data_IF_096722605763
#
_entry.id   IF_096722605763
#
_cell.length_a   1.000
_cell.length_b   1.000
_cell.length_c   1.000
_cell.angle_alpha   90.00
_cell.angle_beta   90.00
_cell.angle_gamma   90.00
#
_symmetry.space_group_name_H-M   'P 1'
#
loop_
_entity.id
_entity.type
_entity.pdbx_description
1 polymer ?
#
# COMPACT_ATOMS: atom_id res chain seq x y z
N UNK A 1 49.12 -15.54 -0.32
CA UNK A 1 49.58 -15.84 -1.36
C UNK A 1 48.72 -17.32 -1.47
N UNK A 2 47.27 -17.18 -2.04
CA UNK A 2 46.28 -18.11 -2.55
C UNK A 2 45.61 -17.26 -3.36
N UNK A 3 45.47 -18.64 -4.94
CA UNK A 3 45.11 -17.84 -6.49
C UNK A 3 43.21 -17.54 -6.43
N UNK A 4 43.02 -16.88 -6.78
CA UNK A 4 41.64 -16.22 -7.37
C UNK A 4 41.65 -17.02 -8.75
N UNK A 5 41.39 -18.07 -8.56
CA UNK A 5 40.76 -18.92 -10.42
C UNK A 5 38.90 -18.37 -11.06
N UNK A 6 38.90 -17.51 -11.59
CA UNK A 6 38.33 -18.16 -13.22
C UNK A 6 37.23 -18.78 -12.88
N UNK A 7 36.12 -18.83 -12.15
CA UNK A 7 34.96 -19.53 -12.12
C UNK A 7 34.03 -18.79 -11.94
N UNK A 8 33.88 -17.00 -11.93
CA UNK A 8 33.03 -16.10 -11.70
C UNK A 8 32.34 -15.23 -12.86
N UNK A 9 33.78 -15.61 -13.88
CA UNK A 9 33.53 -15.02 -15.01
C UNK A 9 32.95 -15.17 -16.35
N UNK A 10 32.58 -16.47 -16.25
CA UNK A 10 31.58 -16.97 -17.10
C UNK A 10 30.32 -17.30 -16.85
N UNK A 11 29.63 -17.35 -15.97
CA UNK A 11 28.37 -17.27 -15.53
C UNK A 11 27.45 -15.54 -16.05
N UNK A 12 27.99 -14.34 -15.73
CA UNK A 12 27.56 -13.13 -15.76
C UNK A 12 27.38 -12.75 -17.51
N UNK A 13 28.25 -13.71 -18.15
CA UNK A 13 27.94 -13.91 -19.58
C UNK A 13 27.02 -14.20 -20.46
N UNK A 14 26.16 -15.69 -19.42
CA UNK A 14 24.96 -16.10 -20.68
C UNK A 14 23.87 -15.69 -19.95
N UNK A 15 23.55 -14.64 -19.02
CA UNK A 15 22.58 -14.40 -18.62
C UNK A 15 22.22 -13.00 -19.84
N UNK A 16 23.14 -12.41 -20.21
CA UNK A 16 23.28 -11.34 -21.04
C UNK A 16 23.07 -11.86 -22.35
N UNK A 17 23.49 -12.93 -22.81
CA UNK A 17 23.30 -13.34 -24.24
C UNK A 17 22.11 -13.62 -24.88
N UNK A 18 21.19 -14.37 -23.66
CA UNK A 18 19.59 -14.79 -24.11
C UNK A 18 18.87 -13.75 -24.08
N UNK A 19 19.71 -12.02 -23.58
CA UNK A 19 18.30 -11.07 -24.13
C UNK A 19 18.92 -10.09 -24.96
N UNK A 20 20.35 -10.92 -25.94
CA UNK A 20 20.74 -9.73 -26.77
C UNK A 20 20.74 -10.16 -28.10
N UNK A 21 19.53 -11.05 -28.28
CA UNK A 21 19.46 -12.04 -29.76
C UNK A 21 18.17 -11.43 -30.44
N UNK A 22 17.37 -10.65 -30.22
CA UNK A 22 16.06 -10.19 -30.95
C UNK A 22 16.02 -8.38 -30.83
N UNK A 23 17.26 -8.01 -30.78
CA UNK A 23 17.28 -6.47 -31.52
C UNK A 23 18.17 -6.31 -32.39
N UNK A 24 18.01 -6.26 -33.88
CA UNK A 24 19.24 -5.76 -34.48
C UNK A 24 17.96 -5.09 -35.83
N UNK A 25 18.41 -3.95 -35.83
CA UNK A 25 17.45 -2.46 -36.52
C UNK A 25 16.44 -2.14 -36.50
N UNK A 26 15.57 -1.07 -36.27
CA UNK A 26 16.62 0.22 -36.92
C UNK A 26 15.98 1.40 -35.32
N UNK A 27 17.19 2.48 -35.41
CA UNK A 27 17.57 3.61 -34.32
C UNK A 27 15.88 4.21 -34.48
N UNK A 28 15.89 5.08 -33.70
CA UNK A 28 14.98 6.48 -33.42
C UNK A 28 14.19 6.93 -32.25
N UNK A 29 14.81 7.85 -32.28
CA UNK A 29 14.53 8.78 -30.48
C UNK A 29 12.89 8.89 -30.53
N UNK A 30 13.39 9.03 -28.79
CA UNK A 30 11.72 9.86 -28.16
C UNK A 30 10.52 8.76 -28.34
N UNK A 31 9.86 8.49 -27.42
CA UNK A 31 8.39 8.35 -26.89
C UNK A 31 7.99 7.42 -25.50
N UNK A 32 8.60 7.43 -24.58
CA UNK A 32 8.55 6.84 -23.37
C UNK A 32 7.51 6.60 -22.09
N UNK A 33 6.51 7.38 -22.99
CA UNK A 33 5.20 8.26 -22.06
C UNK A 33 3.77 7.67 -23.05
N UNK A 34 3.73 7.40 -24.32
CA UNK A 34 2.57 6.80 -24.94
C UNK A 34 2.21 4.71 -24.71
N UNK A 35 3.35 4.22 -24.37
CA UNK A 35 3.05 2.94 -24.37
C UNK A 35 2.12 2.32 -22.75
N UNK A 36 2.92 3.67 -22.28
CA UNK A 36 1.73 3.03 -20.59
C UNK A 36 0.41 3.43 -20.34
N UNK A 37 0.04 4.15 -21.38
CA UNK A 37 -1.76 5.05 -21.15
C UNK A 37 -2.58 4.13 -21.49
N UNK A 38 -2.53 3.09 -23.14
CA UNK A 38 -3.14 2.06 -23.46
C UNK A 38 -3.36 1.01 -22.71
N UNK A 39 -3.01 0.40 -21.26
CA UNK A 39 -3.49 -0.59 -21.17
C UNK A 39 -4.74 -0.81 -20.16
N UNK A 40 -5.28 0.60 -19.80
CA UNK A 40 -6.41 0.54 -19.20
C UNK A 40 -7.72 0.47 -19.62
N UNK A 41 -7.64 1.00 -20.91
CA UNK A 41 -8.98 1.47 -21.46
C UNK A 41 -9.53 0.41 -22.45
N UNK A 42 -8.84 -1.02 -22.92
CA UNK A 42 -8.73 -2.25 -23.38
C UNK A 42 -9.18 -3.30 -22.50
N UNK A 43 -9.70 -3.53 -21.54
CA UNK A 43 -10.72 -4.74 -21.08
C UNK A 43 -12.04 -4.53 -20.58
N UNK A 44 -13.08 -4.37 -21.43
CA UNK A 44 -14.37 -4.82 -21.52
C UNK A 44 -14.53 -5.06 -22.58
N UNK A 45 -14.02 -6.76 -22.89
CA UNK A 45 -14.87 -7.79 -23.46
C UNK A 45 -15.19 -8.86 -22.66
N UNK A 46 -15.67 -9.80 -22.72
CA UNK A 46 -16.49 -10.44 -21.73
C UNK A 46 -16.25 -12.29 -22.10
N UNK A 47 -14.66 -12.30 -23.24
CA UNK A 47 -14.27 -13.16 -23.79
C UNK A 47 -12.84 -13.24 -24.11
N UNK A 48 -12.07 -12.72 -22.82
CA UNK A 48 -10.49 -12.69 -23.10
C UNK A 48 -10.00 -13.81 -21.81
N UNK A 49 -10.12 -14.79 -21.81
CA UNK A 49 -9.34 -16.14 -21.62
C UNK A 49 -7.31 -16.33 -22.56
N UNK A 50 -6.92 -15.07 -22.41
CA UNK A 50 -5.45 -15.50 -22.95
C UNK A 50 -4.59 -15.30 -22.17
N UNK A 51 -4.84 -14.52 -20.11
CA UNK A 51 -3.61 -14.46 -19.84
C UNK A 51 -3.68 -15.47 -19.18
N UNK A 52 -4.45 -16.15 -18.63
CA UNK A 52 -4.48 -17.87 -18.03
C UNK A 52 -3.37 -18.70 -19.05
N UNK A 53 -3.81 -18.91 -20.61
CA UNK A 53 -2.98 -19.57 -20.94
C UNK A 53 -1.39 -19.59 -20.81
N UNK A 54 -1.05 -18.15 -20.82
CA UNK A 54 0.27 -17.55 -20.93
C UNK A 54 0.67 -17.86 -19.52
N UNK A 55 0.79 -17.43 -18.11
CA UNK A 55 0.88 -17.73 -17.10
C UNK A 55 1.33 -19.48 -16.71
N UNK A 56 0.41 -20.44 -17.41
CA UNK A 56 0.81 -21.95 -17.24
C UNK A 56 1.85 -21.77 -17.94
N UNK A 57 2.15 -21.50 -19.51
CA UNK A 57 3.07 -21.17 -20.61
C UNK A 57 4.42 -20.91 -19.50
N UNK A 58 4.38 -19.79 -19.10
CA UNK A 58 5.62 -19.24 -18.61
C UNK A 58 6.03 -20.16 -16.95
N UNK A 59 5.49 -21.02 -16.41
CA UNK A 59 5.12 -21.82 -15.35
C UNK A 59 6.33 -22.78 -15.70
N UNK A 60 5.87 -23.68 -17.27
CA UNK A 60 6.57 -24.68 -17.69
C UNK A 60 8.12 -24.38 -18.27
N UNK A 61 8.49 -22.50 -19.06
CA UNK A 61 9.61 -22.32 -19.78
C UNK A 61 10.73 -21.79 -18.31
N UNK A 62 10.08 -20.92 -17.30
CA UNK A 62 10.84 -20.12 -16.23
C UNK A 62 11.08 -20.74 -14.99
N UNK A 63 10.51 -22.05 -14.76
CA UNK A 63 11.10 -22.76 -13.43
C UNK A 63 11.33 -21.92 -12.23
N UNK A 64 10.39 -21.54 -11.87
CA UNK A 64 10.72 -20.30 -10.70
C UNK A 64 11.57 -20.06 -9.99
N UNK A 65 12.22 -18.98 -10.84
CA UNK A 65 13.54 -18.41 -10.05
C UNK A 65 12.93 -18.23 -8.34
N UNK A 66 13.99 -18.51 -7.64
CA UNK A 66 14.08 -18.28 -6.01
C UNK A 66 15.31 -17.26 -5.78
N UNK A 67 14.47 -16.40 -5.21
CA UNK A 67 14.85 -15.14 -5.18
C UNK A 67 16.39 -15.27 -3.74
N UNK A 68 17.35 -14.52 -4.38
CA UNK A 68 18.64 -14.85 -3.60
C UNK A 68 18.53 -14.75 -2.12
N UNK A 69 17.99 -14.30 -1.39
CA UNK A 69 17.71 -14.86 -0.01
C UNK A 69 17.07 -16.45 0.27
N UNK A 70 16.64 -16.92 -0.41
CA UNK A 70 15.97 -17.94 -0.17
C UNK A 70 16.99 -19.22 -0.87
N UNK A 71 18.18 -18.94 -1.57
CA UNK A 71 19.33 -20.05 -2.24
C UNK A 71 20.20 -20.40 -0.63
N UNK A 72 20.22 -20.25 0.15
CA UNK A 72 20.69 -19.87 0.82
C UNK A 72 20.49 -20.52 2.54
N UNK A 73 19.17 -21.17 2.39
CA UNK A 73 18.32 -20.85 3.94
C UNK A 73 17.26 -22.53 3.82
N UNK A 74 17.75 -23.07 4.79
CA UNK A 74 17.12 -24.55 5.51
C UNK A 74 15.54 -23.81 5.84
N UNK A 75 14.64 -23.89 4.64
CA UNK A 75 13.04 -23.19 4.68
C UNK A 75 12.48 -24.40 4.36
N UNK A 76 11.38 -25.17 4.67
CA UNK A 76 10.90 -26.50 4.60
C UNK A 76 10.41 -26.75 3.39
N UNK A 77 11.16 -27.82 2.74
CA UNK A 77 10.70 -28.06 1.28
C UNK A 77 9.18 -28.06 1.12
N UNK A 78 8.08 -28.15 1.65
CA UNK A 78 6.51 -27.65 1.38
C UNK A 78 6.46 -25.95 1.15
N UNK A 79 7.32 -24.89 2.02
CA UNK A 79 7.23 -23.85 1.36
C UNK A 79 8.03 -23.50 0.60
N UNK A 80 8.64 -24.28 -0.11
CA UNK A 80 9.60 -23.55 -1.58
C UNK A 80 8.94 -24.40 -2.62
N UNK A 81 8.35 -25.35 -2.69
CA UNK A 81 7.38 -25.72 -3.76
C UNK A 81 6.33 -25.41 -3.88
N UNK A 82 5.65 -24.62 -2.76
CA UNK A 82 4.36 -23.65 -2.84
C UNK A 82 4.45 -22.53 -3.53
N UNK A 83 5.73 -21.55 -3.37
CA UNK A 83 6.19 -20.51 -3.70
C UNK A 83 6.91 -20.25 -5.50
N UNK A 84 7.19 -22.17 -6.16
CA UNK A 84 7.40 -22.44 -6.88
C UNK A 84 6.02 -22.18 -7.81
N UNK A 85 4.98 -22.79 -7.48
CA UNK A 85 4.06 -23.20 -7.79
C UNK A 85 3.12 -22.22 -8.22
N UNK A 86 3.55 -21.13 -7.27
CA UNK A 86 2.34 -19.56 -6.78
C UNK A 86 2.04 -19.39 -8.18
N UNK A 87 1.04 -19.24 -8.82
CA UNK A 87 0.57 -18.10 -10.01
C UNK A 87 0.75 -16.62 -9.50
N UNK A 88 0.35 -16.37 -8.60
CA UNK A 88 0.51 -14.62 -8.23
C UNK A 88 2.12 -14.33 -8.06
N UNK A 89 3.17 -15.26 -7.74
CA UNK A 89 4.45 -14.71 -7.60
C UNK A 89 4.82 -14.71 -9.08
N UNK A 90 4.66 -15.83 -10.49
CA UNK A 90 4.87 -16.20 -11.03
C UNK A 90 4.59 -14.16 -12.04
N UNK A 91 3.25 -13.98 -11.58
CA UNK A 91 2.65 -12.53 -11.77
C UNK A 91 3.39 -11.17 -11.82
N UNK A 92 3.38 -11.96 -10.31
CA UNK A 92 4.29 -10.06 -9.35
C UNK A 92 5.83 -10.40 -10.39
N UNK A 93 6.24 -10.98 -10.54
CA UNK A 93 7.44 -10.90 -11.46
C UNK A 93 7.56 -10.75 -12.81
N UNK A 94 6.32 -11.34 -13.39
CA UNK A 94 5.93 -10.55 -14.58
C UNK A 94 5.57 -9.35 -14.50
N UNK A 95 4.92 -8.76 -13.66
CA UNK A 95 4.52 -7.16 -13.59
C UNK A 95 5.26 -6.57 -12.90
N UNK A 96 6.71 -6.52 -12.57
CA UNK A 96 6.99 -6.55 -11.44
C UNK A 96 7.29 -5.93 -10.13
N UNK A 97 5.89 -6.48 -9.68
CA UNK A 97 5.69 -6.34 -8.13
C UNK A 97 6.82 -7.01 -7.53
N UNK A 98 7.16 -6.28 -6.22
CA UNK A 98 7.72 -6.89 -5.13
C UNK A 98 7.33 -7.67 -4.82
N UNK A 99 6.33 -8.20 -4.50
CA UNK A 99 5.05 -9.38 -4.12
C UNK A 99 4.41 -9.70 -4.48
N UNK A 100 3.52 -10.87 -4.35
CA UNK A 100 2.66 -11.62 -4.78
C UNK A 100 1.55 -10.66 -3.90
N UNK A 101 1.36 -10.15 -2.83
CA UNK A 101 0.70 -9.65 -2.42
C UNK A 101 -0.09 -8.11 -2.66
N UNK A 102 0.13 -7.74 -4.32
CA UNK A 102 0.27 -6.79 -5.04
C UNK A 102 -1.27 -7.12 -5.68
N UNK A 103 -1.81 -7.83 -5.93
CA UNK A 103 -2.97 -8.36 -6.22
C UNK A 103 -4.11 -8.50 -5.25
N UNK A 104 -3.69 -8.85 -4.22
CA UNK A 104 -4.56 -8.51 -3.47
C UNK A 104 -5.41 -7.27 -3.08
N UNK A 105 -4.27 -6.16 -3.22
CA UNK A 105 -5.15 -4.46 -3.27
C UNK A 105 -6.14 -4.74 -4.92
N UNK A 106 -5.31 -4.81 -5.33
CA UNK A 106 -5.48 -4.84 -7.17
C UNK A 106 -7.16 -5.28 -7.11
N UNK A 107 -6.72 -6.65 -6.92
CA UNK A 107 -8.46 -7.13 -6.35
C UNK A 107 -9.62 -6.50 -5.29
N UNK A 108 -9.21 -6.03 -4.55
CA UNK A 108 -10.03 -5.15 -3.61
C UNK A 108 -10.41 -4.21 -4.16
N UNK A 109 -9.18 -3.79 -4.92
CA UNK A 109 -9.74 -1.95 -5.35
C UNK A 109 -10.31 -2.13 -6.38
N UNK A 110 -10.53 -3.21 -7.73
CA UNK A 110 -11.50 -3.38 -8.65
C UNK A 110 -12.91 -3.75 -8.08
N UNK A 111 -12.96 -4.34 -7.02
CA UNK A 111 -14.68 -4.64 -6.37
C UNK A 111 -15.16 -3.27 -5.71
N UNK A 112 -14.01 -2.44 -4.92
CA UNK A 112 -14.45 -1.56 -3.89
C UNK A 112 -14.37 -0.24 -4.39
N UNK A 113 -13.35 0.21 -5.50
CA UNK A 113 -12.93 1.38 -5.97
C UNK A 113 -12.59 2.14 -4.80
N UNK A 114 -11.49 1.51 -4.14
CA UNK A 114 -10.87 1.72 -2.74
C UNK A 114 -9.99 3.51 -3.02
N UNK A 115 -9.32 3.16 -4.09
CA UNK A 115 -8.22 4.04 -4.10
C UNK A 115 -8.87 5.21 -5.71
N UNK A 116 -8.25 6.47 -5.36
CA UNK A 116 -8.78 7.28 -6.44
C UNK A 116 -7.63 8.06 -6.66
N UNK A 117 -7.34 8.79 -8.07
CA UNK A 117 -6.27 9.78 -8.53
C UNK A 117 -6.39 10.96 -7.60
N UNK A 118 -5.58 11.47 -7.22
CA UNK A 118 -4.94 12.43 -6.36
C UNK A 118 -5.43 12.04 -4.98
N UNK A 119 -5.83 10.86 -4.66
CA UNK A 119 -5.67 10.03 -3.22
C UNK A 119 -4.39 10.51 -2.27
N UNK A 120 -4.39 10.58 -1.03
CA UNK A 120 -3.04 10.62 0.18
C UNK A 120 -3.66 9.41 0.45
N UNK A 121 -2.80 8.49 0.49
CA UNK A 121 -2.87 6.95 1.21
C UNK A 121 -1.86 6.79 2.38
N UNK A 122 -2.51 6.35 3.57
CA UNK A 122 -1.46 5.81 4.27
C UNK A 122 -1.11 3.93 4.14
N UNK A 123 -0.10 3.66 4.01
CA UNK A 123 -0.03 1.96 3.95
C UNK A 123 0.59 1.34 5.57
N UNK A 124 -0.06 0.99 6.16
CA UNK A 124 0.57 0.02 7.53
C UNK A 124 1.12 -1.21 7.78
N UNK A 125 2.27 -1.13 7.91
CA UNK A 125 2.92 -2.65 7.59
C UNK A 125 3.19 -2.34 6.77
N UNK A 126 3.75 -1.59 5.82
CA UNK A 126 4.18 -1.85 4.26
C UNK A 126 5.33 -2.14 4.05
N UNK A 127 6.06 -3.06 4.71
CA UNK A 127 7.41 -4.17 4.18
C UNK A 127 6.74 -4.85 3.73
N UNK A 128 6.92 -5.63 2.56
CA UNK A 128 8.07 -4.72 1.41
C UNK A 128 7.91 -3.80 0.53
N UNK A 129 6.72 -3.48 0.65
CA UNK A 129 6.22 -2.41 -0.78
C UNK A 129 5.15 -2.89 -1.71
N UNK A 130 4.39 -4.17 -1.64
CA UNK A 130 4.22 -4.22 -2.57
C UNK A 130 2.44 -3.32 -2.91
N UNK A 131 1.69 -2.93 -1.86
CA UNK A 131 0.76 -2.38 -1.99
C UNK A 131 0.79 -0.77 -2.19
N UNK A 132 2.28 -0.24 -1.36
CA UNK A 132 2.74 1.03 -1.53
C UNK A 132 2.68 1.22 -2.90
N UNK A 133 3.14 0.16 -4.12
CA UNK A 133 3.44 0.14 -5.37
C UNK A 133 2.07 0.74 -5.81
N UNK A 134 1.27 -0.58 -5.83
CA UNK A 134 -0.36 -0.45 -6.37
C UNK A 134 -1.08 0.78 -6.03
N UNK A 135 -0.57 1.47 -4.82
CA UNK A 135 -1.33 2.60 -4.44
C UNK A 135 -0.37 4.07 -4.84
N UNK A 136 0.96 3.95 -5.08
CA UNK A 136 1.46 4.84 -6.39
C UNK A 136 0.86 5.02 -7.55
N UNK A 137 0.75 3.43 -8.29
CA UNK A 137 0.62 3.60 -9.73
C UNK A 137 -1.10 3.97 -9.69
N UNK A 138 -2.25 3.71 -8.84
CA UNK A 138 -3.52 4.21 -8.55
C UNK A 138 -3.63 5.74 -7.99
N UNK A 139 -3.48 6.68 -7.33
CA UNK A 139 -3.21 7.74 -7.36
C UNK A 139 -2.46 8.50 -8.09
N UNK A 140 -1.59 8.03 -8.41
CA UNK A 140 -0.72 8.97 -9.88
C UNK A 140 -0.02 10.40 -9.16
N UNK A 141 0.37 10.86 -10.02
CA UNK A 141 1.44 12.00 -9.59
C UNK A 141 0.96 13.64 -8.93
N UNK A 142 -0.54 12.87 -8.81
CA UNK A 142 -1.32 14.26 -7.62
C UNK A 142 -1.53 13.87 -6.97
N UNK A 143 -1.77 12.84 -6.36
CA UNK A 143 -1.41 12.14 -5.05
C UNK A 143 -0.35 11.37 -4.67
N UNK A 144 -0.41 11.27 -2.94
CA UNK A 144 0.70 11.01 -2.35
C UNK A 144 0.26 9.35 -1.43
N UNK A 145 1.09 9.03 -1.76
CA UNK A 145 1.46 7.76 -0.37
C UNK A 145 2.52 7.54 0.67
N UNK A 146 2.33 7.65 1.72
CA UNK A 146 2.90 7.31 3.26
C UNK A 146 2.96 5.72 3.62
N UNK A 147 3.99 5.62 3.89
CA UNK A 147 4.76 3.92 4.11
C UNK A 147 5.14 4.06 5.15
N UNK A 148 4.30 3.07 6.18
CA UNK A 148 5.06 2.83 7.73
C UNK A 148 5.37 1.48 8.08
N UNK A 149 6.45 1.51 8.19
CA UNK A 149 6.57 -0.22 8.79
C UNK A 149 7.69 0.41 9.66
N UNK A 150 7.99 -0.74 10.99
CA UNK A 150 9.06 -0.75 11.46
C UNK A 150 10.64 -1.51 11.22
N UNK A 151 9.93 -1.86 9.97
CA UNK A 151 11.65 -2.79 9.15
C UNK A 151 11.63 -2.22 7.70
N UNK A 152 12.59 -0.93 7.85
CA UNK A 152 12.88 -0.34 6.24
C UNK A 152 14.19 -0.92 6.05
N UNK A 153 14.66 -2.27 6.21
CA UNK A 153 15.96 -2.76 5.29
C UNK A 153 15.01 -3.75 4.56
N UNK A 154 14.17 -4.37 4.43
CA UNK A 154 12.76 -4.90 3.70
C UNK A 154 12.15 -4.43 2.85
N UNK A 155 12.08 -2.74 2.60
CA UNK A 155 11.37 -2.30 1.84
C UNK A 155 11.94 -1.77 0.69
N UNK A 156 11.43 -1.94 -0.41
CA UNK A 156 11.94 -2.12 -1.55
C UNK A 156 12.16 -0.87 -2.29
N UNK A 157 10.92 -0.02 -2.61
CA UNK A 157 10.59 1.16 -3.33
C UNK A 157 11.83 2.45 -2.65
N UNK A 158 11.76 3.37 -3.52
CA UNK A 158 12.31 4.89 -2.93
C UNK A 158 11.77 4.95 -1.51
N UNK A 159 12.65 5.70 -0.36
CA UNK A 159 11.78 5.63 0.96
C UNK A 159 11.46 7.03 1.15
N UNK A 160 10.95 8.15 0.33
CA UNK A 160 11.07 9.82 -0.11
C UNK A 160 9.82 9.81 1.05
N UNK A 161 8.89 9.15 1.08
CA UNK A 161 7.58 8.58 1.44
C UNK A 161 7.49 7.72 2.86
N UNK A 162 8.70 7.06 3.45
CA UNK A 162 8.67 5.91 4.14
C UNK A 162 8.71 6.70 5.44
N UNK A 163 8.07 5.76 6.40
CA UNK A 163 8.36 6.23 8.42
C UNK A 163 8.39 5.05 8.98
N UNK A 164 10.11 5.34 9.34
CA UNK A 164 10.01 3.99 10.65
C UNK A 164 9.49 4.51 11.32
N UNK A 165 8.81 3.61 11.71
CA UNK A 165 8.16 3.73 13.00
C UNK A 165 6.91 2.68 13.99
N UNK A 166 7.04 2.65 15.33
CA UNK A 166 6.35 1.80 16.12
C UNK A 166 4.93 1.85 15.59
N UNK A 167 3.76 0.68 15.58
CA UNK A 167 2.49 1.59 15.07
C UNK A 167 1.50 1.65 16.34
N UNK A 168 2.23 1.37 17.38
CA UNK A 168 2.15 1.72 18.82
C UNK A 168 1.54 3.19 18.71
N UNK A 169 2.89 3.68 18.33
CA UNK A 169 3.24 5.32 18.83
C UNK A 169 2.09 6.10 17.56
N UNK A 170 0.48 6.13 18.16
CA UNK A 170 0.51 6.84 17.60
C UNK A 170 0.45 8.34 17.37
N UNK A 171 0.88 8.91 18.19
CA UNK A 171 1.59 10.40 18.70
C UNK A 171 2.72 10.79 17.29
N UNK A 172 3.77 10.00 17.51
CA UNK A 172 4.67 10.07 16.68
C UNK A 172 4.62 9.70 14.96
N UNK A 173 3.66 8.85 14.87
CA UNK A 173 3.05 8.19 13.24
C UNK A 173 2.12 9.60 13.05
N UNK A 174 1.84 10.48 13.25
CA UNK A 174 0.74 11.80 13.18
C UNK A 174 1.19 12.83 13.18
N UNK A 175 2.82 13.34 13.64
CA UNK A 175 3.36 14.03 13.85
C UNK A 175 4.61 13.72 12.83
N UNK A 176 5.13 12.60 12.46
CA UNK A 176 5.89 12.75 11.07
C UNK A 176 5.16 12.41 9.47
N UNK A 177 3.75 11.96 9.98
CA UNK A 177 2.98 11.98 8.24
C UNK A 177 2.42 13.91 8.15
N UNK A 178 2.45 14.95 9.42
CA UNK A 178 1.61 15.86 9.34
C UNK A 178 3.19 16.51 8.37
N UNK A 179 4.58 16.41 8.89
CA UNK A 179 5.43 16.91 8.53
C UNK A 179 5.59 16.59 7.19
N UNK A 180 6.16 15.27 6.83
CA UNK A 180 6.00 14.81 5.58
C UNK A 180 5.14 15.22 4.61
N UNK A 181 3.74 15.86 4.61
CA UNK A 181 2.59 15.96 3.92
C UNK A 181 2.60 17.75 3.84
N UNK A 182 2.84 18.84 4.84
CA UNK A 182 3.26 19.91 4.70
C UNK A 182 5.18 20.19 4.13
N UNK A 183 6.00 19.24 4.06
CA UNK A 183 6.94 19.70 3.56
C UNK A 183 6.67 19.65 2.05
N UNK A 184 6.11 19.05 1.35
CA UNK A 184 5.96 18.90 0.11
C UNK A 184 4.81 19.84 -0.52
N UNK A 185 4.11 20.00 0.47
CA UNK A 185 3.22 21.26 0.16
C UNK A 185 4.35 23.04 0.16
N UNK A 186 5.09 23.00 0.66
CA UNK A 186 5.87 23.89 0.84
C UNK A 186 6.69 23.57 -0.22
N UNK A 187 7.68 22.57 -1.00
CA UNK A 187 8.17 22.61 -2.19
C UNK A 187 7.27 22.77 -3.33
N UNK A 188 6.06 22.47 -3.00
CA UNK A 188 5.33 22.42 -4.43
C UNK A 188 5.28 24.31 -5.04
N UNK A 189 4.92 24.88 -3.51
CA UNK A 189 4.44 26.64 -3.59
C UNK A 189 5.77 27.07 -3.91
N UNK A 190 7.21 26.99 -3.45
CA UNK A 190 8.27 27.52 -3.60
C UNK A 190 8.89 27.36 -5.13
N UNK A 191 8.29 26.20 -5.67
CA UNK A 191 8.82 26.22 -7.44
C UNK A 191 7.32 26.43 -7.70
N UNK A 192 6.71 26.98 -7.34
CA UNK A 192 5.61 28.58 -8.16
C UNK A 192 5.95 29.51 -7.62
N UNK A 193 6.08 29.91 -6.87
CA UNK A 193 6.64 31.33 -6.24
C UNK A 193 8.38 32.11 -6.34
N UNK A 194 9.07 31.35 -7.24
CA UNK A 194 10.00 32.18 -7.56
C UNK A 194 9.74 33.46 -8.34
N UNK A 195 8.80 34.19 -8.06
CA UNK A 195 8.67 35.75 -8.78
C UNK A 195 8.12 37.02 -7.99
N UNK A 196 8.41 36.42 -6.39
CA UNK A 196 7.99 37.48 -5.56
C UNK A 196 8.53 37.19 -4.34
N UNK A 197 9.38 38.01 -3.80
CA UNK A 197 10.22 37.98 -2.59
C UNK A 197 9.51 39.07 -1.48
N UNK A 198 8.31 38.42 -0.45
CA UNK A 198 8.43 39.26 0.69
C UNK A 198 8.12 38.35 1.99
N UNK A 199 9.07 38.76 2.97
CA UNK A 199 9.53 38.31 3.94
C UNK A 199 8.68 38.63 4.94
N UNK A 200 8.07 37.73 5.98
CA UNK A 200 7.58 38.36 6.86
C UNK A 200 7.37 36.94 8.29
N UNK A 201 8.21 37.23 8.93
CA UNK A 201 8.24 36.24 10.43
C UNK A 201 7.27 36.04 11.25
N UNK A 202 6.11 35.79 11.31
CA UNK A 202 5.44 35.20 12.49
C UNK A 202 5.81 34.42 13.13
N UNK A 203 6.71 34.55 14.59
CA UNK A 203 6.26 33.37 15.29
C UNK A 203 5.25 33.41 16.28
N UNK A 204 3.97 32.71 15.71
CA UNK A 204 3.10 31.95 16.50
C UNK A 204 3.31 30.90 16.75
N UNK A 205 3.06 30.07 18.02
CA UNK A 205 3.22 28.87 18.25
C UNK A 205 1.82 28.55 17.51
N UNK A 206 2.42 27.54 16.12
CA UNK A 206 1.59 26.47 15.38
C UNK A 206 1.05 25.48 16.15
N UNK A 207 0.06 26.01 16.31
CA UNK A 207 -1.26 24.84 16.52
C UNK A 207 -0.89 23.54 15.47
N UNK A 208 -0.28 22.44 14.98
CA UNK A 208 -0.12 21.42 14.15
C UNK A 208 -1.26 20.89 14.15
N UNK A 209 -1.94 21.63 13.28
CA UNK A 209 -3.19 20.92 12.32
C UNK A 209 -2.77 19.92 12.02
N UNK A 210 -3.26 18.59 12.56
CA UNK A 210 -2.96 17.23 11.59
C UNK A 210 -3.29 17.27 10.47
N UNK A 211 -2.99 16.92 9.53
CA UNK A 211 -3.17 16.57 8.30
C UNK A 211 -3.74 15.00 8.04
N UNK A 212 -5.10 14.84 7.71
CA UNK A 212 -6.09 14.29 7.40
C UNK A 212 -5.69 13.40 6.16
N UNK A 213 -5.85 12.44 5.85
CA UNK A 213 -5.57 11.65 4.71
C UNK A 213 -7.01 10.95 4.24
N UNK A 214 -7.04 10.62 2.79
CA UNK A 214 -8.14 9.70 2.15
C UNK A 214 -8.46 8.62 2.28
N UNK A 215 -7.09 7.44 2.12
CA UNK A 215 -7.30 6.17 2.24
C UNK A 215 -6.54 5.67 3.27
N UNK A 216 -6.72 4.73 4.37
CA UNK A 216 -5.85 4.21 4.73
C UNK A 216 -6.01 2.25 4.90
N UNK A 217 -4.23 1.83 4.45
CA UNK A 217 -4.77 0.66 4.29
C UNK A 217 -3.40 -0.02 4.91
N UNK A 218 -4.27 -1.17 5.27
CA UNK A 218 -2.95 -2.33 5.99
C UNK A 218 -3.10 -3.69 5.76
N UNK A 219 -1.96 -4.40 5.00
CA UNK A 219 -1.69 -6.02 4.75
C UNK A 219 -0.85 -6.71 6.20
N UNK A 220 -0.90 -5.69 7.06
CA UNK A 220 -0.03 -6.51 7.92
C UNK A 220 -0.31 -7.58 8.71
N UNK A 221 0.77 -8.86 9.45
CA UNK A 221 0.50 -9.83 9.58
C UNK A 221 1.58 -10.15 10.75
N UNK A 222 0.82 -10.56 11.97
CA UNK A 222 1.84 -11.12 13.00
C UNK A 222 3.11 -12.09 12.93
N UNK A 223 4.33 -12.07 13.60
CA UNK A 223 4.88 -13.60 13.60
C UNK A 223 4.15 -14.81 13.81
N UNK A 224 3.41 -15.57 12.92
CA UNK A 224 3.24 -16.81 13.37
C UNK A 224 3.58 -17.75 14.28
N UNK A 225 3.22 -18.34 15.69
CA UNK A 225 3.69 -19.25 16.57
C UNK A 225 3.15 -20.82 15.92
N UNK A 226 2.34 -20.77 15.03
CA UNK A 226 1.31 -22.15 14.81
C UNK A 226 0.58 -22.33 15.25
N UNK A 227 -0.01 -21.57 16.31
CA UNK A 227 -1.02 -22.24 17.23
C UNK A 227 -2.07 -21.43 16.73
N UNK A 228 -3.17 -22.06 16.06
CA UNK A 228 -4.36 -21.02 15.41
C UNK A 228 -5.01 -20.03 16.18
N UNK A 229 -5.06 -20.48 17.32
CA UNK A 229 -6.03 -19.64 18.80
C UNK A 229 -5.09 -17.96 18.92
N UNK A 230 -3.63 -18.62 19.07
CA UNK A 230 -3.08 -17.61 19.34
C UNK A 230 -2.54 -16.64 18.26
N UNK A 231 -2.60 -16.83 16.89
CA UNK A 231 -2.06 -16.14 15.43
C UNK A 231 -3.21 -15.58 15.06
N UNK A 232 -4.57 -15.86 15.50
CA UNK A 232 -5.86 -15.70 15.17
C UNK A 232 -6.30 -13.97 16.25
N UNK A 233 -5.87 -14.29 17.12
CA UNK A 233 -5.49 -13.18 18.10
C UNK A 233 -5.04 -12.15 17.83
N UNK A 234 -3.59 -12.62 17.67
CA UNK A 234 -2.05 -11.36 16.88
C UNK A 234 -2.53 -10.72 16.23
N UNK A 235 -3.58 -11.83 14.81
CA UNK A 235 -3.66 -10.54 13.74
C UNK A 235 -4.67 -9.81 13.86
N UNK A 236 -5.67 -10.26 14.88
CA UNK A 236 -6.93 -9.28 15.37
C UNK A 236 -6.45 -8.20 16.02
N UNK A 237 -5.09 -7.66 16.90
CA UNK A 237 -4.97 -6.80 17.35
C UNK A 237 -4.02 -6.09 16.48
N UNK A 238 -3.38 -6.57 15.67
CA UNK A 238 -3.01 -5.34 14.21
C UNK A 238 -4.08 -5.13 13.37
N UNK A 239 -4.95 -5.81 13.22
CA UNK A 239 -6.47 -5.11 12.68
C UNK A 239 -6.71 -4.17 13.44
N UNK A 240 -7.14 -4.03 14.73
CA UNK A 240 -7.00 -3.48 16.19
C UNK A 240 -6.61 -1.53 16.00
N UNK A 241 -5.31 -2.39 15.84
CA UNK A 241 -4.12 -1.17 15.92
C UNK A 241 -4.33 -0.52 14.68
N UNK A 242 -4.99 -0.99 13.35
CA UNK A 242 -4.81 -0.58 12.64
C UNK A 242 -5.87 0.47 12.46
N UNK A 243 -6.91 0.00 12.84
CA UNK A 243 -8.37 1.17 12.75
C UNK A 243 -7.65 1.58 13.75
N UNK A 244 -7.49 2.05 14.67
CA UNK A 244 -6.84 3.20 15.86
C UNK A 244 -5.78 4.07 15.16
N UNK A 245 -5.28 3.61 14.59
CA UNK A 245 -4.15 4.81 13.63
C UNK A 245 -5.36 5.82 12.42
N UNK A 246 -6.20 4.56 11.76
CA UNK A 246 -7.13 5.03 10.52
C UNK A 246 -7.77 6.78 11.14
N UNK A 247 -8.05 6.04 12.55
CA UNK A 247 -9.68 6.95 13.20
C UNK A 247 -9.17 8.28 12.97
N UNK A 248 -7.80 8.47 13.70
CA UNK A 248 -6.83 9.09 13.97
C UNK A 248 -6.84 9.92 12.83
N UNK A 249 -6.37 9.55 11.54
CA UNK A 249 -5.59 9.55 10.39
C UNK A 249 -6.35 10.18 9.72
N UNK A 250 -8.07 9.66 9.19
CA UNK A 250 -8.96 9.72 8.29
C UNK A 250 -9.69 10.63 8.15
N UNK A 251 -9.62 11.89 7.05
CA UNK A 251 -10.82 12.25 6.89
C UNK A 251 -12.10 12.09 6.63
N UNK A 252 -13.35 12.98 7.53
CA UNK A 252 -14.67 12.71 7.33
C UNK A 252 -14.59 11.67 5.68
N UNK A 253 -15.55 10.84 5.30
CA UNK A 253 -15.96 9.94 4.45
C UNK A 253 -14.35 9.53 3.52
N UNK A 254 -13.34 8.98 4.29
CA UNK A 254 -11.78 8.67 4.22
C UNK A 254 -12.33 7.03 4.07
N UNK A 255 -11.40 5.96 3.79
CA UNK A 255 -11.82 4.68 3.22
C UNK A 255 -10.48 3.97 4.37
N UNK A 256 -11.21 2.76 4.33
CA UNK A 256 -10.45 1.87 5.29
C UNK A 256 -9.83 0.39 4.68
N UNK A 257 -9.08 0.12 4.39
CA UNK A 257 -8.74 -1.70 4.27
C UNK A 257 -7.70 -1.89 5.10
N UNK A 258 -8.79 -3.31 6.08
CA UNK A 258 -7.65 -4.31 6.61
C UNK A 258 -7.29 -6.03 7.05
N UNK A 259 -6.70 -6.40 6.91
CA UNK A 259 -6.65 -7.78 6.75
C UNK A 259 -7.30 -8.59 7.86
N UNK A 260 -7.86 -9.50 8.26
CA UNK A 260 -8.43 -10.14 9.58
C UNK A 260 -8.13 -11.49 9.09
N UNK A 261 -8.11 -12.51 10.05
CA UNK A 261 -8.88 -13.48 10.54
C UNK A 261 -10.31 -13.60 10.21
N UNK A 262 -10.47 -14.93 9.59
CA UNK A 262 -12.02 -15.56 9.97
C UNK A 262 -12.38 -16.21 11.16
N UNK A 263 -12.82 -15.98 12.08
CA UNK A 263 -13.69 -16.82 13.06
C UNK A 263 -13.28 -15.73 14.18
N UNK A 264 -13.81 -16.22 15.83
CA UNK A 264 -13.28 -16.12 16.92
C UNK A 264 -14.12 -14.73 16.78
N UNK A 265 -13.17 -13.53 17.69
CA UNK A 265 -13.54 -12.61 17.64
C UNK A 265 -13.80 -11.08 16.27
N UNK A 266 -13.60 -11.94 15.48
CA UNK A 266 -13.95 -11.13 13.74
C UNK A 266 -15.11 -10.57 13.99
N UNK A 267 -16.23 -11.10 14.30
CA UNK A 267 -18.00 -10.02 13.84
C UNK A 267 -18.06 -9.08 15.18
N UNK A 268 -17.17 -9.20 16.19
CA UNK A 268 -17.22 -8.08 17.04
C UNK A 268 -15.95 -6.88 16.44
N UNK A 269 -15.27 -7.09 15.69
CA UNK A 269 -14.41 -6.15 14.99
C UNK A 269 -15.36 -5.45 13.96
N UNK A 270 -15.60 -6.53 12.91
CA UNK A 270 -16.73 -6.14 11.81
C UNK A 270 -17.85 -5.01 12.48
N UNK A 271 -18.45 -5.32 13.63
CA UNK A 271 -19.56 -4.36 14.09
C UNK A 271 -19.20 -2.90 14.68
N UNK A 272 -17.60 -2.86 15.27
CA UNK A 272 -16.78 -1.99 15.28
C UNK A 272 -16.82 -0.87 14.11
N UNK A 273 -16.08 -1.74 12.94
CA UNK A 273 -16.30 -0.69 12.02
C UNK A 273 -17.71 -0.26 11.66
N UNK A 274 -18.71 -0.93 11.03
CA UNK A 274 -20.07 -0.57 11.23
C UNK A 274 -20.62 1.13 12.27
N UNK A 275 -19.71 1.22 13.11
CA UNK A 275 -20.22 1.88 13.99
C UNK A 275 -19.67 3.22 13.39
N UNK A 276 -18.25 2.85 12.93
CA UNK A 276 -17.52 4.00 12.22
C UNK A 276 -17.58 4.28 10.99
N UNK A 277 -17.98 3.67 10.25
CA UNK A 277 -17.97 3.71 8.69
C UNK A 277 -19.49 3.20 7.91
N UNK A 278 -19.89 4.11 6.77
CA UNK A 278 -21.44 4.16 6.31
C UNK A 278 -21.30 2.45 5.51
N UNK A 279 -20.21 2.09 5.01
CA UNK A 279 -20.58 1.07 4.51
C UNK A 279 -18.98 -0.03 5.14
N UNK A 280 -19.61 -1.34 4.87
CA UNK A 280 -18.17 -2.22 5.34
C UNK A 280 -18.48 -3.63 4.49
N UNK A 281 -17.91 -4.27 3.80
CA UNK A 281 -17.48 -5.07 3.05
C UNK A 281 -16.68 -6.41 3.46
N UNK A 282 -16.93 -7.56 3.49
CA UNK A 282 -15.41 -8.73 3.15
C UNK A 282 -15.39 -9.10 2.26
N UNK A 283 -13.83 -9.15 1.60
CA UNK A 283 -13.71 -9.79 0.35
C UNK A 283 -12.15 -10.81 1.00
N UNK A 284 -12.38 -11.96 0.39
CA UNK A 284 -11.39 -12.62 0.01
C UNK A 284 -10.78 -12.99 -1.16
N UNK A 285 -9.69 -11.93 -1.25
CA UNK A 285 -9.27 -11.86 -2.79
C UNK A 285 -8.39 -13.26 -3.47
N UNK A 286 -8.61 -13.34 -4.56
CA UNK A 286 -8.68 -14.36 -5.50
C UNK A 286 -7.08 -14.73 -5.24
N UNK A 287 -5.81 -13.60 -4.97
CA UNK A 287 -4.55 -13.84 -4.87
C UNK A 287 -4.31 -14.34 -3.10
N UNK A 288 -5.70 -14.59 -2.30
CA UNK A 288 -5.36 -15.10 -0.72
C UNK A 288 -5.16 -16.32 -1.55
N UNK A 289 -4.47 -17.38 -0.27
CA UNK A 289 -4.53 -18.76 -0.47
C UNK A 289 -5.52 -19.24 -0.21
N UNK A 290 -6.19 -20.21 -0.25
CA UNK A 290 -7.48 -21.28 -0.18
C UNK A 290 -7.62 -21.90 1.15
N UNK A 291 -6.29 -22.53 2.10
CA UNK A 291 -5.92 -22.47 3.33
C UNK A 291 -6.08 -21.58 4.10
N UNK A 292 -5.70 -20.51 3.87
CA UNK A 292 -5.74 -19.10 4.53
C UNK A 292 -7.09 -18.43 5.13
N UNK A 293 -7.23 -18.33 6.51
CA UNK A 293 -8.16 -17.89 6.97
C UNK A 293 -8.36 -16.40 6.64
N UNK A 294 -7.62 -15.82 6.03
CA UNK A 294 -7.65 -14.85 5.80
C UNK A 294 -8.54 -14.05 4.99
N UNK A 295 -9.03 -12.32 5.45
CA UNK A 295 -9.90 -12.17 4.46
C UNK A 295 -9.76 -10.79 4.67
N UNK A 296 -9.94 -9.36 3.85
CA UNK A 296 -10.23 -8.01 4.05
C UNK A 296 -11.61 -7.65 4.33
N UNK A 297 -11.43 -6.35 5.41
CA UNK A 297 -12.32 -5.76 5.67
C UNK A 297 -12.01 -4.19 4.85
N UNK A 298 -13.35 -3.44 4.12
CA UNK A 298 -13.31 -2.68 3.03
C UNK A 298 -14.31 -1.86 3.84
N UNK A 299 -13.83 -0.91 4.06
CA UNK A 299 -14.90 0.06 5.20
C UNK A 299 -14.92 1.53 4.47
N UNK A 300 -15.86 2.12 4.04
CA UNK A 300 -15.84 3.11 3.18
C UNK A 300 -16.84 4.28 3.92
N UNK A 301 -16.70 5.70 3.43
CA UNK A 301 -17.01 6.97 4.10
C UNK A 301 -17.05 6.85 5.58
N UNK A 302 -16.09 7.20 6.21
CA UNK A 302 -15.60 7.14 7.63
C UNK A 302 -16.46 8.30 8.16
N UNK A 303 -16.78 8.11 9.44
CA UNK A 303 -17.92 9.22 10.47
C UNK A 303 -17.59 9.55 11.25
N UNK A 304 -16.36 11.03 11.77
CA UNK A 304 -15.94 11.89 12.33
C UNK A 304 -17.20 12.62 12.92
N UNK A 305 -17.14 11.76 14.43
CA UNK A 305 -18.43 12.19 15.03
C UNK A 305 -17.81 13.61 16.13
N UNK A 306 -16.40 13.59 16.34
CA UNK A 306 -16.01 14.40 17.06
C UNK A 306 -16.05 16.06 16.42
N UNK A 307 -15.46 15.96 15.03
CA UNK A 307 -15.96 16.92 13.84
C UNK A 307 -17.10 17.71 13.77
N UNK A 308 -18.71 16.91 13.81
CA UNK A 308 -19.73 16.67 14.06
C UNK A 308 -20.36 18.08 15.18
N UNK A 309 -19.36 17.59 16.38
CA UNK A 309 -20.21 17.79 17.54
C UNK A 309 -19.42 19.10 17.77
N UNK A 310 -18.05 19.15 17.50
CA UNK A 310 -17.56 20.55 17.32
C UNK A 310 -18.14 21.74 16.34
N UNK A 311 -18.49 21.25 15.30
CA UNK A 311 -19.34 22.11 14.32
C UNK A 311 -20.71 22.96 14.43
N UNK A 312 -21.08 21.69 15.76
CA UNK A 312 -22.76 22.19 15.90
C UNK A 312 -22.55 22.94 17.37
N UNK A 313 -21.64 22.95 18.25
CA UNK A 313 -21.48 23.96 19.14
C UNK A 313 -20.96 25.33 18.85
N UNK A 314 -19.80 25.58 17.87
CA UNK A 314 -19.31 26.43 17.43
C UNK A 314 -20.56 27.13 16.96
N UNK A 315 -21.22 26.56 16.03
CA UNK A 315 -22.73 27.36 15.05
C UNK A 315 -23.76 27.67 16.44
N UNK A 316 -23.56 26.71 17.66
CA UNK A 316 -24.69 27.40 18.83
C UNK A 316 -24.15 28.49 19.57
N UNK A 317 -22.49 28.72 19.76
CA UNK A 317 -21.92 29.86 19.77
C UNK A 317 -21.65 31.22 19.54
N UNK A 318 -21.97 31.10 18.08
CA UNK A 318 -22.30 32.37 17.05
C UNK A 318 -23.47 32.88 17.11
N UNK A 319 -24.46 31.48 16.75
CA UNK A 319 -25.89 31.76 16.93
C UNK A 319 -26.78 33.38 18.16
N UNK A 320 -25.58 32.51 19.51
CA UNK A 320 -25.91 33.27 20.51
C UNK A 320 -25.44 34.73 20.44
N UNK A 321 -24.49 34.84 20.07
CA UNK A 321 -23.33 36.38 20.08
C UNK A 321 -24.19 36.89 19.27
N UNK A 322 -25.23 36.95 17.93
CA UNK A 322 -26.22 37.63 17.23
C UNK A 322 -27.07 38.15 17.44
N UNK A 323 -27.52 37.33 18.86
CA UNK A 323 -28.99 37.48 19.58
C UNK A 323 -28.59 38.69 20.57
N UNK A 324 -27.57 38.91 21.08
CA UNK A 324 -27.04 39.66 22.48
C UNK A 324 -26.54 41.18 22.15
N UNK A 325 -26.41 41.66 20.45
CA UNK A 325 -25.98 42.61 19.75
C UNK A 325 -27.23 43.38 19.04
N UNK A 326 -28.50 42.72 19.40
CA UNK A 326 -29.76 43.62 18.18
C UNK A 326 -30.86 44.11 19.95
#
# INVERSE_FOLDING_TARGET
>A
MIRFSSKIKLISNNVNRLYSTTTTTTSNNNNNSKVKKSFWSKTESKDNKPIEKNAQHYQNEMGGILPKSVANSTISNNWLKRQMTDPYVLKAQLYKYVSRAAFKLLNIDQQSKILKKGDIVVDLGATPGSWTQVAKEKVGTTGNVVSIDMNIDGFQLELDNFIQADLRDIGHITDEITLLLNKKKSNNISNNNNNNNNNNNNNGKIEKKITKVDVVVSDMAPHYCGIPSVDHDRLMELANNSLTIAKTLLKNGGNFVTKVSRGGNEKKFFKTLQDNFLQVKSIKPDASRVESSEIYYVAKHFIDYESRKEKQDSNKVENTKKVEDD
#
